data_IF_420982108381
#
_entry.id   IF_420982108381
#
_cell.length_a   1.000
_cell.length_b   1.000
_cell.length_c   1.000
_cell.angle_alpha   90.00
_cell.angle_beta   90.00
_cell.angle_gamma   90.00
#
_symmetry.space_group_name_H-M   'P 1'
#
loop_
_entity.id
_entity.type
_entity.pdbx_description
1 polymer ?
#
# COMPACT_ATOMS: atom_id res chain seq x y z
N UNK A 1 0.78 9.52 -16.79
CA UNK A 1 1.34 9.12 -15.64
C UNK A 1 0.39 7.77 -15.02
N UNK A 2 0.87 6.59 -14.33
CA UNK A 2 0.33 5.86 -13.70
C UNK A 2 0.97 6.14 -12.07
N UNK A 3 -0.21 6.28 -11.51
CA UNK A 3 0.11 6.85 -9.97
C UNK A 3 -0.76 6.02 -9.06
N UNK A 4 -0.27 5.18 -8.14
CA UNK A 4 -1.04 4.75 -7.11
C UNK A 4 -1.59 5.34 -5.77
N UNK A 5 -2.77 5.62 -5.97
CA UNK A 5 -3.20 6.16 -4.39
C UNK A 5 -3.79 5.20 -3.28
N UNK A 6 -3.59 5.36 -2.31
CA UNK A 6 -4.02 4.52 -1.15
C UNK A 6 -5.05 5.35 -0.65
N UNK A 7 -5.97 5.25 -0.60
CA UNK A 7 -7.39 5.47 0.19
C UNK A 7 -7.78 4.93 2.06
N UNK A 8 -7.61 5.36 3.16
CA UNK A 8 -8.27 5.02 4.10
C UNK A 8 -9.45 4.91 4.78
N UNK A 9 -10.26 5.19 3.90
CA UNK A 9 -11.97 5.35 3.98
C UNK A 9 -12.76 3.75 4.71
N UNK A 10 -13.37 4.49 5.28
CA UNK A 10 -14.31 3.52 6.67
C UNK A 10 -14.83 2.94 5.71
N UNK A 11 -15.02 2.55 4.47
CA UNK A 11 -16.16 2.08 3.64
C UNK A 11 -15.03 1.91 2.38
N UNK A 12 -16.17 0.80 2.05
CA UNK A 12 -15.16 0.41 0.41
C UNK A 12 -15.50 1.04 -0.52
N UNK A 13 -15.39 0.67 -1.70
CA UNK A 13 -15.33 1.43 -3.21
C UNK A 13 -16.16 1.46 -3.51
N UNK A 14 -16.89 -0.14 -3.17
CA UNK A 14 -18.17 -0.32 -4.27
C UNK A 14 -19.25 -0.20 -3.33
N UNK A 15 -19.23 0.34 -2.42
CA UNK A 15 -20.29 0.92 -1.43
C UNK A 15 -20.35 2.44 -1.08
N UNK A 16 -19.02 2.71 -1.53
CA UNK A 16 -19.42 4.58 -1.82
C UNK A 16 -19.86 4.85 -3.12
N UNK A 17 -19.18 3.82 -4.40
CA UNK A 17 -20.10 4.03 -5.68
C UNK A 17 -21.49 4.03 -5.68
N UNK A 18 -21.35 2.61 -4.91
CA UNK A 18 -23.13 2.96 -4.52
C UNK A 18 -23.84 3.71 -4.08
N UNK A 19 -23.65 4.25 -3.32
CA UNK A 19 -24.16 5.27 -2.35
C UNK A 19 -23.98 6.74 -3.08
N UNK A 20 -23.32 6.84 -3.86
CA UNK A 20 -23.50 7.72 -5.34
C UNK A 20 -24.05 7.65 -6.55
N UNK A 21 -25.30 6.58 -6.88
CA UNK A 21 -26.27 6.01 -7.84
C UNK A 21 -25.04 5.24 -8.75
N UNK A 22 -24.14 5.29 -8.67
CA UNK A 22 -22.68 4.26 -9.62
C UNK A 22 -23.15 3.17 -9.74
N UNK A 23 -23.18 2.59 -10.74
CA UNK A 23 -23.58 0.92 -10.89
C UNK A 23 -21.87 0.85 -11.26
N UNK A 24 -21.28 -0.14 -10.40
CA UNK A 24 -20.01 -0.93 -9.83
C UNK A 24 -20.02 -1.88 -10.85
N UNK A 25 -19.03 -1.84 -12.10
CA UNK A 25 -18.58 -2.76 -13.07
C UNK A 25 -17.20 -3.83 -12.48
N UNK A 26 -17.42 -4.94 -12.70
CA UNK A 26 -16.37 -6.23 -11.87
C UNK A 26 -14.65 -5.48 -12.65
N UNK A 27 -14.77 -5.37 -13.78
CA UNK A 27 -13.34 -4.56 -14.34
C UNK A 27 -13.14 -3.44 -13.89
N UNK A 28 -13.35 -2.66 -12.88
CA UNK A 28 -13.58 -1.27 -12.19
C UNK A 28 -12.32 -1.70 -11.01
N UNK A 29 -12.92 -2.91 -10.15
CA UNK A 29 -12.53 -3.35 -8.58
C UNK A 29 -11.15 -3.99 -8.98
N UNK A 30 -10.89 -4.50 -10.23
CA UNK A 30 -9.28 -5.02 -10.23
C UNK A 30 -8.39 -3.89 -10.05
N UNK A 31 -8.49 -2.89 -10.85
CA UNK A 31 -7.82 -1.39 -10.37
C UNK A 31 -7.85 -1.00 -9.06
N UNK A 32 -9.00 -1.57 -8.15
CA UNK A 32 -8.98 -0.80 -6.92
C UNK A 32 -9.19 -2.00 -5.80
N UNK A 33 -7.96 -2.53 -5.71
CA UNK A 33 -7.42 -3.17 -4.22
C UNK A 33 -8.22 -2.99 -2.98
N UNK A 34 -9.51 -3.50 -2.44
CA UNK A 34 -9.54 -3.38 -0.74
C UNK A 34 -9.21 -4.25 -0.14
N UNK A 35 -8.06 -3.70 1.19
CA UNK A 35 -7.32 -4.46 1.57
C UNK A 35 -8.40 -4.79 3.00
N UNK A 36 -8.50 -5.61 3.52
CA UNK A 36 -9.04 -5.60 4.99
C UNK A 36 -8.09 -4.94 5.85
N UNK A 37 -8.54 -4.13 6.90
CA UNK A 37 -8.06 -3.92 8.27
C UNK A 37 -8.40 -5.06 8.93
N UNK A 38 -7.31 -4.96 9.97
CA UNK A 38 -7.04 -6.32 10.90
C UNK A 38 -6.47 -5.25 12.21
N UNK A 39 -6.89 -5.41 13.41
CA UNK A 39 -6.04 -5.08 14.00
C UNK A 39 -4.44 -5.88 14.43
N UNK A 40 -3.76 -5.00 14.31
CA UNK A 40 -2.10 -5.22 14.46
C UNK A 40 -1.82 -5.81 15.76
N UNK A 41 -0.70 -7.09 15.71
CA UNK A 41 -0.24 -7.81 16.47
C UNK A 41 0.74 -7.93 16.79
N UNK A 42 1.29 -6.90 16.06
CA UNK A 42 3.06 -6.43 16.11
C UNK A 42 3.43 -5.27 16.47
N UNK A 43 4.18 -4.55 17.65
CA UNK A 43 4.36 -3.38 17.76
C UNK A 43 5.26 -2.65 18.09
N UNK A 44 6.38 -3.73 17.19
CA UNK A 44 7.58 -3.19 17.32
C UNK A 44 8.65 -2.73 18.78
N UNK A 45 8.34 -3.71 20.50
CA UNK A 45 8.36 -3.37 21.15
C UNK A 45 7.63 -1.86 22.01
N UNK A 46 6.67 -1.46 20.83
CA UNK A 46 5.84 -0.84 22.08
C UNK A 46 4.62 -1.52 22.34
N UNK A 47 4.02 -0.59 23.51
CA UNK A 47 2.75 -1.21 24.42
C UNK A 47 1.57 -1.81 23.87
N UNK A 48 1.21 -0.95 23.23
CA UNK A 48 0.17 -1.12 22.36
C UNK A 48 -0.35 -0.66 21.15
N UNK A 49 -1.03 -0.94 19.83
CA UNK A 49 -1.22 -0.36 18.72
C UNK A 49 -1.31 1.34 18.53
N UNK A 50 -1.30 2.27 19.64
CA UNK A 50 -1.22 3.23 19.22
C UNK A 50 -0.26 3.93 19.71
N UNK A 51 0.50 3.19 20.90
CA UNK A 51 1.90 4.10 20.84
C UNK A 51 2.92 3.93 19.73
N UNK A 52 2.31 2.53 19.02
CA UNK A 52 3.52 1.90 17.74
C UNK A 52 2.94 3.42 16.50
N UNK A 53 1.59 3.79 16.41
CA UNK A 53 1.13 4.34 15.61
C UNK A 53 1.77 5.92 15.81
N UNK A 54 1.57 6.67 17.16
CA UNK A 54 2.33 7.69 17.53
C UNK A 54 3.78 7.53 17.39
N UNK A 55 4.31 6.58 17.37
CA UNK A 55 6.55 6.49 17.23
C UNK A 55 6.39 6.56 15.76
N UNK A 56 5.33 5.93 14.53
CA UNK A 56 6.01 5.70 13.35
C UNK A 56 4.99 7.43 13.14
N UNK A 57 3.94 7.76 13.57
CA UNK A 57 3.99 9.00 12.64
C UNK A 57 4.89 10.60 13.30
N UNK A 58 5.60 10.21 14.51
CA UNK A 58 6.56 11.39 14.78
C UNK A 58 7.92 11.15 14.27
N UNK A 59 8.59 9.90 14.39
CA UNK A 59 9.65 9.29 13.25
C UNK A 59 9.31 9.96 11.50
N UNK A 60 8.68 9.64 10.74
CA UNK A 60 8.21 9.90 9.36
C UNK A 60 8.62 11.29 9.33
N UNK A 61 8.32 12.16 9.83
CA UNK A 61 8.24 13.78 9.53
C UNK A 61 9.44 13.97 8.90
N UNK A 62 10.55 13.51 10.19
CA UNK A 62 11.99 13.39 9.87
C UNK A 62 12.92 12.69 9.01
N UNK A 63 12.09 11.58 8.93
CA UNK A 63 12.41 10.02 8.21
C UNK A 63 11.98 9.65 6.94
N UNK A 64 11.62 10.69 6.09
CA UNK A 64 10.66 10.08 5.40
C UNK A 64 11.81 9.92 3.54
N UNK A 65 11.49 9.64 2.66
CA UNK A 65 11.64 9.26 1.00
C UNK A 65 12.91 8.64 0.95
N UNK A 66 13.73 8.44 1.53
CA UNK A 66 14.97 7.43 1.65
C UNK A 66 14.87 6.12 1.01
N UNK A 67 13.95 5.19 1.48
CA UNK A 67 13.90 3.72 0.71
C UNK A 67 13.81 3.86 -0.71
N UNK A 68 12.80 4.87 -1.38
CA UNK A 68 12.17 4.92 -2.66
C UNK A 68 13.35 5.21 -3.14
N UNK A 69 13.97 6.60 -3.12
CA UNK A 69 15.35 6.49 -3.50
C UNK A 69 16.32 5.56 -4.07
N UNK A 70 16.85 5.02 -2.45
CA UNK A 70 17.53 3.57 -3.05
C UNK A 70 17.19 2.53 -3.70
N UNK A 71 15.82 2.40 -3.43
CA UNK A 71 14.98 0.97 -4.18
C UNK A 71 15.53 1.42 -5.37
N UNK A 72 14.86 2.61 -6.20
CA UNK A 72 14.92 3.19 -7.52
C UNK A 72 16.48 3.11 -8.31
N UNK A 73 17.69 3.16 -7.47
CA UNK A 73 19.09 3.06 -7.91
C UNK A 73 19.22 2.07 -7.72
N UNK A 74 18.48 1.09 -6.47
CA UNK A 74 18.90 -0.66 -6.72
C UNK A 74 18.40 -1.28 -8.51
N UNK A 75 17.16 -0.68 -8.78
CA UNK A 75 16.40 -1.13 -10.03
C UNK A 75 17.43 -0.63 -10.96
N UNK A 76 17.68 0.20 -10.75
CA UNK A 76 18.33 1.11 -12.05
C UNK A 76 19.72 -0.17 -12.32
N UNK A 77 20.60 -0.41 -11.33
CA UNK A 77 21.52 -1.40 -11.45
C UNK A 77 21.39 -2.67 -11.56
N UNK A 78 19.97 -2.89 -11.16
CA UNK A 78 19.69 -4.93 -11.20
C UNK A 78 18.49 -4.97 -11.76
N UNK A 79 18.58 -4.50 -13.54
CA UNK A 79 17.13 -4.46 -14.17
C UNK A 79 16.71 -5.90 -14.54
N UNK A 80 17.97 -6.94 -14.74
CA UNK A 80 17.63 -8.57 -15.15
C UNK A 80 17.14 -9.20 -13.94
N UNK A 81 17.76 -8.93 -12.36
CA UNK A 81 17.40 -9.45 -11.44
C UNK A 81 16.18 -8.99 -11.13
N UNK A 82 15.37 -7.91 -11.47
CA UNK A 82 13.94 -7.14 -11.06
C UNK A 82 12.94 -7.67 -12.19
N UNK A 83 13.23 -7.92 -13.37
CA UNK A 83 12.64 -8.53 -14.28
C UNK A 83 12.05 -9.57 -13.96
N UNK A 84 13.08 -10.68 -13.80
CA UNK A 84 12.77 -11.82 -13.13
C UNK A 84 12.05 -12.07 -12.41
N UNK A 85 11.79 -11.33 -11.11
CA UNK A 85 11.34 -11.09 -9.52
C UNK A 85 9.77 -11.10 -10.26
N UNK A 86 9.79 -10.13 -11.44
CA UNK A 86 8.35 -10.42 -11.58
C UNK A 86 7.64 -10.73 -12.71
N UNK A 87 8.42 -12.08 -13.04
CA UNK A 87 7.78 -12.81 -14.02
C UNK A 87 7.69 -13.88 -13.41
N UNK A 88 8.73 -14.56 -11.95
CA UNK A 88 8.64 -15.49 -10.91
C UNK A 88 6.80 -15.33 -10.64
N UNK A 89 7.00 -13.92 -9.91
CA UNK A 89 5.86 -13.62 -9.17
C UNK A 89 4.31 -13.98 -10.04
N UNK A 90 4.40 -13.96 -11.31
CA UNK A 90 3.52 -13.84 -12.25
C UNK A 90 2.88 -15.47 -12.30
N UNK A 91 4.08 -16.19 -12.02
CA UNK A 91 3.52 -18.09 -11.74
C UNK A 91 3.25 -18.28 -10.56
N UNK A 92 3.35 -17.25 -9.46
CA UNK A 92 2.33 -18.12 -8.29
C UNK A 92 1.10 -17.70 -8.27
#
# INVERSE_FOLDING_TARGET
>A
WRTVAISTGEMDIETFLAAGGLKVKAGQLVRLLNIPMEKSTAFNGLPNGKAHADALKEAWIDNHGAAGREWVKWLAANQQEAKQAVRDAQTR
#
